data_IF_219369690444
#
_entry.id   IF_219369690444
#
_cell.length_a   1.000
_cell.length_b   1.000
_cell.length_c   1.000
_cell.angle_alpha   90.00
_cell.angle_beta   90.00
_cell.angle_gamma   90.00
#
_symmetry.space_group_name_H-M   'P 1'
#
loop_
_entity.id
_entity.type
_entity.pdbx_description
1 polymer ?
#
# COMPACT_ATOMS: atom_id res chain seq x y z
N UNK A 1 -6.61 9.17 -13.47
CA UNK A 1 -5.29 8.12 -12.61
C UNK A 1 -4.96 9.19 -11.81
N UNK A 2 -4.75 9.44 -9.88
CA UNK A 2 -3.75 10.05 -9.43
C UNK A 2 -2.95 9.02 -8.70
N UNK A 3 -1.85 9.25 -8.19
CA UNK A 3 -0.94 8.55 -7.61
C UNK A 3 -1.36 9.37 -6.05
N UNK A 4 -1.06 8.62 -5.02
CA UNK A 4 -1.37 8.82 -3.59
C UNK A 4 -0.19 8.03 -2.65
N UNK A 5 0.38 9.26 -1.99
CA UNK A 5 1.20 8.58 -0.97
C UNK A 5 0.86 7.90 0.14
N UNK A 6 1.03 6.92 0.51
CA UNK A 6 0.32 6.04 1.93
C UNK A 6 1.39 5.49 3.14
N UNK A 7 1.43 6.30 4.25
CA UNK A 7 2.00 5.67 5.17
C UNK A 7 1.31 4.58 5.80
N UNK A 8 1.79 3.27 5.99
CA UNK A 8 1.06 2.28 6.81
C UNK A 8 2.26 1.57 7.81
N UNK A 9 1.52 1.58 8.90
CA UNK A 9 2.02 0.79 10.25
C UNK A 9 2.00 -1.09 9.81
N UNK A 10 3.14 -1.51 9.33
CA UNK A 10 3.13 -3.02 9.49
C UNK A 10 4.04 -3.48 9.90
N UNK A 11 4.16 -4.88 11.15
CA UNK A 11 5.33 -4.90 11.70
C UNK A 11 5.35 -4.55 13.15
N UNK A 12 4.96 -3.00 13.22
CA UNK A 12 5.85 -2.04 14.36
C UNK A 12 6.74 -1.47 13.43
N UNK A 13 6.30 -0.80 11.90
CA UNK A 13 7.14 -0.21 11.51
C UNK A 13 6.38 0.43 10.23
N UNK A 14 6.82 1.47 10.16
CA UNK A 14 6.28 2.70 9.19
C UNK A 14 6.66 2.52 7.60
N UNK A 15 5.60 2.32 7.03
CA UNK A 15 6.55 2.02 5.59
C UNK A 15 5.76 2.89 4.73
N UNK A 16 6.18 3.46 3.99
CA UNK A 16 5.63 4.44 2.66
C UNK A 16 5.17 3.85 1.67
N UNK A 17 3.49 4.00 0.66
CA UNK A 17 4.10 3.65 -0.68
C UNK A 17 3.07 4.09 -1.27
N UNK A 18 3.06 4.07 -2.52
CA UNK A 18 2.72 4.90 -3.73
C UNK A 18 1.83 4.31 -4.23
N UNK A 19 -0.02 4.38 -4.61
CA UNK A 19 -1.01 4.23 -5.01
C UNK A 19 -1.36 4.46 -5.79
N UNK A 20 -1.78 4.16 -7.08
CA UNK A 20 -1.94 5.04 -8.19
C UNK A 20 -3.97 4.26 -8.47
N UNK A 21 -4.50 5.52 -8.16
CA UNK A 21 -5.86 4.91 -7.90
C UNK A 21 -6.74 6.31 -8.88
N UNK A 22 -8.23 6.32 -8.49
CA UNK A 22 -9.35 7.20 -9.37
C UNK A 22 -9.16 8.29 -8.38
N UNK A 23 -9.60 9.07 -8.58
CA UNK A 23 -10.14 10.32 -7.31
C UNK A 23 -11.17 10.11 -6.41
N UNK A 24 -11.98 9.11 -7.03
CA UNK A 24 -13.15 8.60 -6.46
C UNK A 24 -13.37 7.23 -5.83
N UNK A 25 -11.87 6.97 -5.59
CA UNK A 25 -11.93 5.99 -4.92
C UNK A 25 -11.92 6.10 -3.19
N UNK A 26 -12.25 4.70 -2.39
CA UNK A 26 -12.44 5.16 -1.39
C UNK A 26 -11.03 5.10 -0.33
N UNK A 27 -10.95 5.91 0.82
CA UNK A 27 -9.65 5.99 1.57
C UNK A 27 -9.39 4.32 2.12
N UNK A 28 -10.52 3.72 2.69
CA UNK A 28 -10.19 2.07 2.94
C UNK A 28 -9.58 1.33 2.00
N UNK A 29 -10.23 1.43 0.66
CA UNK A 29 -9.98 1.17 -0.58
C UNK A 29 -8.01 1.32 -1.14
N UNK A 30 -7.79 2.96 -0.78
CA UNK A 30 -6.43 2.80 -0.73
C UNK A 30 -5.54 2.30 0.19
N UNK A 31 -5.99 2.28 1.56
CA UNK A 31 -5.62 1.39 2.30
C UNK A 31 -5.01 -0.25 2.22
N UNK A 32 -6.37 -0.59 1.82
CA UNK A 32 -5.85 -1.75 1.30
C UNK A 32 -4.96 -2.24 0.53
N UNK A 33 -5.30 -1.31 -0.52
CA UNK A 33 -4.00 -1.36 -1.75
C UNK A 33 -2.81 -0.91 -1.67
N UNK A 34 -2.24 -0.42 -0.69
CA UNK A 34 -1.05 -0.17 0.30
C UNK A 34 -0.24 -1.09 1.07
N UNK A 35 -1.43 -2.15 1.87
CA UNK A 35 -1.06 -2.96 2.88
C UNK A 35 -0.81 -4.10 1.67
N UNK A 36 -1.41 -4.37 0.66
CA UNK A 36 -1.18 -5.96 -0.14
C UNK A 36 0.09 -5.15 -0.83
N UNK A 37 0.38 -4.26 -1.40
CA UNK A 37 1.99 -4.31 -1.99
C UNK A 37 2.77 -3.77 -0.81
N UNK A 38 2.41 -3.52 0.24
CA UNK A 38 3.95 -3.59 1.31
C UNK A 38 3.80 -5.43 1.71
N UNK A 39 3.01 -6.14 1.82
CA UNK A 39 3.14 -7.45 2.08
C UNK A 39 3.54 -8.30 0.57
N UNK A 40 3.36 -7.43 -0.30
CA UNK A 40 4.15 -8.62 -1.97
C UNK A 40 5.36 -7.90 -1.46
N UNK A 41 5.52 -7.03 -1.25
CA UNK A 41 7.47 -6.67 -1.05
C UNK A 41 8.32 -7.23 -0.17
N UNK A 42 7.59 -7.89 0.99
CA UNK A 42 8.12 -8.33 1.83
C UNK A 42 7.94 -10.38 1.80
N UNK A 43 6.96 -10.60 1.07
CA UNK A 43 7.07 -11.59 1.01
C UNK A 43 8.07 -11.92 -0.13
N UNK A 44 9.10 -12.86 -0.04
CA UNK A 44 10.08 -12.98 -0.34
C UNK A 44 9.74 -14.15 -1.32
N UNK A 45 9.69 -14.15 -2.75
CA UNK A 45 10.17 -15.27 -3.13
C UNK A 45 10.53 -16.55 -3.17
N UNK A 46 9.70 -17.95 -2.65
CA UNK A 46 10.13 -18.91 -2.32
C UNK A 46 11.65 -19.62 -3.46
N UNK A 47 12.37 -19.46 -2.88
CA UNK A 47 13.50 -19.75 -3.84
C UNK A 47 13.54 -21.61 -4.54
#
# INVERSE_FOLDING_TARGET
MIQVNVTVDYEGQFYQTNVLTSRDTEPDEILQLAFSQIKRQWEVPEN
#
